data_IF_424061296739
#
_entry.id   IF_424061296739
#
_cell.length_a   1.000
_cell.length_b   1.000
_cell.length_c   1.000
_cell.angle_alpha   90.00
_cell.angle_beta   90.00
_cell.angle_gamma   90.00
#
_symmetry.space_group_name_H-M   'P 1'
#
loop_
_entity.id
_entity.type
_entity.pdbx_description
1 polymer ?
#
# COMPACT_ATOMS: atom_id res chain seq x y z
N UNK A 1 0.01 11.98 -20.70
CA UNK A 1 0.04 10.55 -20.21
C UNK A 1 0.71 11.51 -18.47
N UNK A 2 -0.89 11.39 -17.69
CA UNK A 2 -0.21 11.55 -16.19
C UNK A 2 1.03 10.27 -15.80
N UNK A 3 2.08 11.89 -15.91
CA UNK A 3 3.39 11.80 -15.38
C UNK A 3 3.97 11.02 -14.13
N UNK A 4 2.53 11.23 -12.76
CA UNK A 4 2.49 10.85 -11.42
C UNK A 4 2.06 8.93 -11.74
N UNK A 5 1.58 9.00 -12.35
CA UNK A 5 0.58 7.79 -12.57
C UNK A 5 1.76 6.43 -13.24
N UNK A 6 2.41 7.52 -14.14
CA UNK A 6 3.39 6.54 -15.24
C UNK A 6 4.46 6.31 -13.82
N UNK A 7 4.96 7.50 -12.67
CA UNK A 7 5.78 7.07 -12.01
C UNK A 7 5.48 6.33 -10.98
N UNK A 8 3.91 5.74 -10.39
CA UNK A 8 3.60 5.10 -9.49
C UNK A 8 3.60 3.47 -10.18
N UNK A 9 3.23 3.77 -11.50
CA UNK A 9 3.40 2.13 -12.33
C UNK A 9 4.94 1.52 -12.33
N UNK A 10 6.22 2.69 -12.77
CA UNK A 10 7.58 2.37 -12.41
C UNK A 10 7.88 1.30 -10.98
N UNK A 11 7.53 2.12 -10.60
CA UNK A 11 7.97 1.86 -8.84
C UNK A 11 6.66 0.45 -8.17
N UNK A 12 5.68 -0.27 -8.84
CA UNK A 12 5.02 -0.89 -8.84
C UNK A 12 5.21 -1.85 -9.24
N UNK A 13 5.85 -1.65 -10.59
CA UNK A 13 6.89 -2.89 -11.42
C UNK A 13 8.15 -3.03 -10.72
N UNK A 14 8.79 -2.45 -10.09
CA UNK A 14 10.46 -2.27 -9.39
C UNK A 14 9.77 -3.29 -8.32
N UNK A 15 8.52 -3.27 -7.64
CA UNK A 15 8.51 -3.68 -5.82
C UNK A 15 8.62 -2.61 -5.15
N UNK A 16 8.88 -1.31 -5.28
CA UNK A 16 9.58 -0.70 -4.39
C UNK A 16 8.45 0.20 -3.86
N UNK A 17 7.29 -0.51 -2.77
CA UNK A 17 6.58 -0.26 -2.45
C UNK A 17 6.87 1.03 -1.15
N UNK A 18 8.15 1.86 -0.52
CA UNK A 18 8.20 2.77 0.11
C UNK A 18 8.52 4.11 -1.07
N UNK A 19 8.85 3.77 -1.95
CA UNK A 19 8.54 5.20 -3.21
C UNK A 19 7.32 5.30 -3.39
N UNK A 20 6.22 4.45 -3.72
CA UNK A 20 5.02 4.77 -3.87
C UNK A 20 4.38 5.40 -2.48
N UNK A 21 4.35 5.03 -1.02
CA UNK A 21 4.08 5.30 0.04
C UNK A 21 4.79 6.86 0.20
N UNK A 22 5.97 7.01 0.00
CA UNK A 22 6.50 8.54 0.02
C UNK A 22 5.93 9.74 -0.88
N UNK A 23 5.58 8.70 -2.48
CA UNK A 23 4.94 10.12 -2.76
C UNK A 23 3.50 10.65 -2.85
N UNK A 24 2.81 9.53 -1.85
CA UNK A 24 1.80 10.32 -1.03
C UNK A 24 1.78 11.02 0.26
N UNK A 25 2.91 10.87 0.72
CA UNK A 25 3.53 11.32 2.26
C UNK A 25 3.80 13.00 1.47
N UNK A 26 4.26 12.94 0.21
CA UNK A 26 4.96 14.70 -0.20
C UNK A 26 3.75 15.13 -1.02
N UNK A 27 2.14 14.90 -0.28
CA UNK A 27 0.79 15.48 -1.00
C UNK A 27 0.62 15.05 -2.67
N UNK A 28 1.58 13.72 -3.02
CA UNK A 28 0.88 13.30 -4.26
C UNK A 28 -0.97 12.44 -3.42
N UNK A 29 -1.72 12.96 -4.52
CA UNK A 29 -3.21 12.40 -3.46
C UNK A 29 -3.87 12.09 -5.07
N UNK A 30 -4.05 11.29 -5.56
CA UNK A 30 -5.61 10.81 -6.85
C UNK A 30 -6.23 9.40 -5.56
N UNK A 31 -7.20 10.02 -5.48
CA UNK A 31 -8.50 9.33 -4.99
C UNK A 31 -8.88 8.02 -5.80
N UNK A 32 -8.71 8.09 -6.69
CA UNK A 32 -9.09 6.75 -7.62
C UNK A 32 -7.94 5.70 -7.84
N UNK A 33 -6.56 6.02 -6.93
CA UNK A 33 -5.43 4.96 -6.73
C UNK A 33 -5.82 4.58 -5.56
N UNK A 34 -5.49 5.19 -4.27
CA UNK A 34 -5.92 4.88 -3.06
C UNK A 34 -6.81 5.98 -2.41
N UNK A 35 -8.18 5.40 -1.67
CA UNK A 35 -8.75 6.19 -1.28
C UNK A 35 -8.09 6.99 0.52
N UNK A 36 -7.47 6.03 0.78
CA UNK A 36 -6.55 6.36 2.01
C UNK A 36 -5.23 6.99 1.96
N UNK A 37 -4.48 7.62 2.06
CA UNK A 37 -3.50 7.96 2.38
C UNK A 37 -2.07 7.78 3.49
N UNK A 38 -1.56 6.22 3.11
CA UNK A 38 -0.65 6.26 3.74
C UNK A 38 0.45 6.36 4.40
N UNK A 39 1.17 6.48 5.11
CA UNK A 39 2.53 7.03 5.36
C UNK A 39 3.40 6.32 6.02
N UNK A 40 4.61 6.03 6.31
CA UNK A 40 5.66 4.88 6.41
C UNK A 40 5.70 4.64 8.17
N UNK A 41 5.32 5.46 9.03
CA UNK A 41 5.02 5.51 10.32
C UNK A 41 3.83 4.43 10.49
N UNK A 42 2.60 4.96 9.80
CA UNK A 42 1.46 3.62 9.51
C UNK A 42 1.61 2.62 9.02
N UNK A 43 1.79 2.17 7.92
CA UNK A 43 2.54 1.25 7.39
C UNK A 43 3.65 -0.23 8.22
N UNK A 44 4.45 1.02 9.54
CA UNK A 44 5.14 0.44 10.20
C UNK A 44 5.00 -0.31 11.43
N UNK A 45 3.47 0.70 11.80
CA UNK A 45 2.50 0.44 12.98
C UNK A 45 1.74 -0.84 12.85
N UNK A 46 1.17 -0.89 11.32
CA UNK A 46 0.66 -2.14 10.99
C UNK A 46 1.22 -3.08 10.94
N UNK A 47 2.60 -3.27 10.76
CA UNK A 47 3.17 -4.40 10.15
C UNK A 47 3.89 -4.72 11.67
N UNK A 48 3.89 -4.16 12.57
CA UNK A 48 4.03 -4.32 14.15
C UNK A 48 3.34 -4.95 14.85
N UNK A 49 1.74 -4.62 14.61
CA UNK A 49 0.88 -4.68 14.78
C UNK A 49 0.19 -6.30 14.77
N UNK A 50 0.37 -6.86 13.48
CA UNK A 50 0.15 -7.85 12.49
C UNK A 50 0.76 -9.14 13.18
N UNK A 51 2.31 -8.45 12.92
CA UNK A 51 3.31 -9.62 13.62
C UNK A 51 2.69 -9.93 15.37
N UNK A 52 2.40 -8.77 16.31
CA UNK A 52 2.12 -9.27 17.46
C UNK A 52 0.87 -9.88 18.03
N UNK A 53 -0.01 -9.62 16.85
CA UNK A 53 -1.30 -10.75 17.29
C UNK A 53 -1.04 -12.25 16.50
N UNK A 54 -0.31 -12.30 15.45
CA UNK A 54 0.07 -13.28 15.13
C UNK A 54 -0.83 -13.67 13.44
N UNK A 55 -1.47 -12.84 13.17
CA UNK A 55 -2.57 -12.34 11.96
C UNK A 55 -1.85 -13.72 10.49
N UNK A 56 -3.01 -14.82 10.10
CA UNK A 56 -2.23 -15.84 9.01
C UNK A 56 -2.52 -14.96 7.89
N UNK A 57 -3.23 -13.67 7.93
CA UNK A 57 -3.77 -13.12 6.35
C UNK A 57 -5.07 -12.16 6.89
N UNK A 58 -5.20 -11.51 5.90
CA UNK A 58 -5.57 -10.45 5.94
C UNK A 58 -6.77 -10.33 4.89
N UNK A 59 -8.15 -10.37 5.23
CA UNK A 59 -9.07 -9.80 3.94
C UNK A 59 -9.30 -8.83 3.81
N UNK A 60 -8.73 -8.00 2.54
CA UNK A 60 -10.07 -6.54 2.46
C UNK A 60 -11.25 -6.10 1.32
N UNK A 61 -11.42 -5.82 2.10
CA UNK A 61 -13.35 -5.67 1.54
C UNK A 61 -13.57 -4.17 1.00
N UNK A 62 -14.02 -4.03 -0.16
CA UNK A 62 -14.04 -2.63 -0.81
C UNK A 62 -12.44 -2.04 -1.47
N UNK A 63 -11.14 -2.82 -1.95
CA UNK A 63 -10.08 -2.61 -2.12
C UNK A 63 -10.10 -1.72 -2.90
N UNK A 64 -11.06 -1.53 -3.75
CA UNK A 64 -10.83 -0.13 -4.73
C UNK A 64 -9.49 -0.82 -5.83
N UNK A 65 -8.58 -0.48 -5.96
CA UNK A 65 -7.90 -0.82 -6.82
C UNK A 65 -6.68 -1.55 -6.44
N UNK A 66 -7.13 -2.35 -5.48
CA UNK A 66 -5.57 -2.99 -4.52
C UNK A 66 -4.49 -2.91 -4.66
N UNK A 67 -3.69 -1.32 -4.66
CA UNK A 67 -2.72 -0.34 -4.49
C UNK A 67 -2.59 -0.49 -2.94
N UNK A 68 -3.08 -0.55 -1.98
CA UNK A 68 -3.07 -0.42 -1.03
C UNK A 68 -2.96 -1.75 -0.11
N UNK A 69 -3.59 -3.43 -0.67
CA UNK A 69 -3.35 -4.62 -0.57
C UNK A 69 -1.98 -4.57 -1.00
N UNK A 70 -1.79 -4.51 -1.92
CA UNK A 70 -0.37 -4.62 -2.95
C UNK A 70 0.99 -4.30 -1.66
N UNK A 71 0.63 -2.58 -1.19
CA UNK A 71 1.65 -2.06 -0.49
C UNK A 71 1.75 -3.12 0.46
N UNK A 72 0.65 -3.62 1.70
CA UNK A 72 0.50 -4.55 2.70
C UNK A 72 0.81 -5.59 2.54
N UNK A 73 0.97 -6.04 1.29
CA UNK A 73 1.75 -7.51 1.11
C UNK A 73 2.54 -7.33 0.75
N UNK A 74 3.53 -6.15 0.65
CA UNK A 74 5.23 -6.01 -0.03
C UNK A 74 5.69 -5.72 1.41
N UNK A 75 4.75 -4.98 1.79
CA UNK A 75 5.69 -4.22 3.44
C UNK A 75 5.57 -5.27 4.46
N UNK A 76 4.61 -6.53 4.81
CA UNK A 76 4.85 -7.47 5.69
C UNK A 76 4.63 -9.00 4.99
N UNK A 77 4.84 -9.74 6.09
CA UNK A 77 4.96 -11.27 5.41
C UNK A 77 3.36 -11.59 5.34
N UNK A 78 2.60 -10.77 5.58
CA UNK A 78 1.13 -11.43 5.79
C UNK A 78 0.50 -11.24 4.51
N UNK A 79 -0.25 -12.46 3.76
CA UNK A 79 -1.16 -12.85 2.29
C UNK A 79 -2.05 -11.46 3.05
N UNK A 80 -2.56 -10.69 2.05
CA UNK A 80 -4.04 -9.87 1.78
C UNK A 80 -4.82 -10.15 0.83
N UNK A 81 -6.11 -10.69 0.99
CA UNK A 81 -6.67 -11.69 -0.09
C UNK A 81 -7.55 -10.10 -0.62
N UNK A 82 -8.27 -9.91 -1.32
CA UNK A 82 -9.54 -9.06 -1.82
C UNK A 82 -10.48 -9.39 -2.16
N UNK A 83 -11.59 -9.25 -1.31
CA UNK A 83 -13.05 -9.86 -1.76
C UNK A 83 -13.72 -8.66 -2.86
#
# INVERSE_FOLDING_TARGET
MDSCKDKIRELYLSGDWRGIVQLFENGFCDEKLLWFQPDLDGIDFLEKSLATVGVKGISSIGCGTGLLEWIINSSTAVPVERE
#
